data_IF_122552972606
#
_entry.id   IF_122552972606
#
_cell.length_a   1.000
_cell.length_b   1.000
_cell.length_c   1.000
_cell.angle_alpha   90.00
_cell.angle_beta   90.00
_cell.angle_gamma   90.00
#
_symmetry.space_group_name_H-M   'P 1'
#
loop_
_entity.id
_entity.type
_entity.pdbx_description
1 polymer ?
#
# COMPACT_ATOMS: atom_id res chain seq x y z
N UNK A 1 13.17 6.81 9.52
CA UNK A 1 12.00 6.90 8.47
C UNK A 1 12.34 6.32 7.28
N UNK A 2 11.57 4.84 7.09
CA UNK A 2 11.96 4.33 5.60
C UNK A 2 10.97 4.34 5.10
N UNK A 3 11.69 4.32 3.27
CA UNK A 3 11.03 4.97 2.41
C UNK A 3 11.04 4.00 1.29
N UNK A 4 10.67 2.96 0.59
CA UNK A 4 10.34 1.87 -0.26
C UNK A 4 9.56 2.44 -1.06
N UNK A 5 9.87 2.40 -2.45
CA UNK A 5 9.02 2.29 -3.61
C UNK A 5 8.85 0.79 -4.44
N UNK A 6 7.58 0.52 -4.57
CA UNK A 6 7.46 -0.66 -5.39
C UNK A 6 6.62 -0.68 -6.54
N UNK A 7 7.32 -1.32 -7.43
CA UNK A 7 6.43 -1.66 -9.11
C UNK A 7 5.45 -2.78 -8.32
N UNK A 8 4.36 -2.60 -8.70
CA UNK A 8 3.44 -3.59 -8.68
C UNK A 8 2.45 -4.51 -9.94
N UNK A 9 1.47 -5.63 -10.36
CA UNK A 9 1.55 -6.18 -10.69
C UNK A 9 -0.34 -6.71 -10.30
N UNK A 10 -0.39 -6.78 -9.06
CA UNK A 10 -1.90 -6.95 -8.63
C UNK A 10 -1.94 -7.26 -7.57
N UNK A 11 -3.01 -6.56 -6.95
CA UNK A 11 -3.11 -6.41 -5.30
C UNK A 11 -2.47 -7.23 -4.02
N UNK A 12 -2.49 -8.34 -4.87
CA UNK A 12 -1.44 -9.19 -3.83
C UNK A 12 -0.20 -9.01 -3.49
N UNK A 13 0.37 -8.44 -4.50
CA UNK A 13 2.25 -7.70 -4.10
C UNK A 13 1.93 -6.69 -3.27
N UNK A 14 0.57 -5.92 -3.35
CA UNK A 14 0.61 -4.51 -2.29
C UNK A 14 0.44 -5.16 -1.21
N UNK A 15 -0.15 -5.88 -0.88
CA UNK A 15 -0.64 -6.81 0.28
C UNK A 15 0.34 -7.34 0.88
N UNK A 16 1.83 -8.50 0.03
CA UNK A 16 2.80 -8.57 0.20
C UNK A 16 3.63 -7.88 0.42
N UNK A 17 3.72 -6.63 0.21
CA UNK A 17 4.66 -5.61 0.25
C UNK A 17 4.26 -5.20 1.75
N UNK A 18 3.20 -4.63 1.93
CA UNK A 18 2.84 -3.97 2.78
C UNK A 18 3.12 -5.04 4.23
N UNK A 19 2.77 -6.16 4.38
CA UNK A 19 3.13 -7.10 5.11
C UNK A 19 4.00 -6.93 6.15
N UNK A 20 5.37 -6.64 5.30
CA UNK A 20 6.68 -6.17 5.85
C UNK A 20 6.74 -5.28 6.69
N UNK A 21 5.82 -4.40 6.78
CA UNK A 21 5.81 -3.14 7.62
C UNK A 21 4.73 -3.05 9.01
N UNK A 22 4.21 -4.36 8.59
CA UNK A 22 3.20 -5.03 10.23
C UNK A 22 4.24 -4.70 11.73
N UNK A 23 5.51 -4.95 11.96
CA UNK A 23 5.51 -4.90 13.06
C UNK A 23 6.93 -3.76 13.14
N UNK A 24 6.86 -2.94 12.41
CA UNK A 24 8.04 -2.00 12.24
C UNK A 24 7.33 -0.67 12.72
N UNK A 25 8.08 -0.33 14.11
CA UNK A 25 8.08 0.47 14.27
C UNK A 25 8.22 2.01 14.55
N UNK A 26 9.28 2.38 14.11
CA UNK A 26 9.83 3.52 12.99
C UNK A 26 8.78 3.47 12.39
N UNK A 27 8.80 4.99 11.55
CA UNK A 27 7.96 6.33 10.53
C UNK A 27 8.38 5.33 9.45
N UNK A 28 7.56 4.91 8.76
CA UNK A 28 7.32 4.13 7.23
C UNK A 28 6.50 5.25 6.48
N UNK A 29 6.93 4.78 5.29
CA UNK A 29 6.15 5.19 3.72
C UNK A 29 6.85 4.17 2.67
N UNK A 30 5.16 3.30 2.05
CA UNK A 30 5.50 2.86 0.75
C UNK A 30 5.07 2.95 -0.23
N UNK A 31 5.64 3.71 -1.44
CA UNK A 31 4.86 3.93 -2.61
C UNK A 31 4.06 2.83 -3.50
N UNK A 32 3.37 2.41 -4.17
CA UNK A 32 3.38 1.79 -4.98
C UNK A 32 2.75 2.65 -6.52
N UNK A 33 3.70 1.85 -7.55
CA UNK A 33 3.91 2.74 -8.80
C UNK A 33 3.29 1.28 -9.57
N UNK A 34 2.76 1.74 -10.67
CA UNK A 34 2.53 0.69 -12.25
C UNK A 34 3.42 0.41 -12.88
N UNK A 35 3.33 -0.29 -13.52
CA UNK A 35 4.31 -1.09 -14.76
C UNK A 35 4.99 0.50 -15.49
N UNK A 36 4.49 1.31 -15.41
CA UNK A 36 5.07 2.87 -16.09
C UNK A 36 6.24 3.29 -15.25
N UNK A 37 5.88 3.19 -13.90
CA UNK A 37 6.82 3.88 -12.92
C UNK A 37 5.76 4.96 -12.37
N UNK A 38 4.84 5.04 -12.79
CA UNK A 38 3.71 6.40 -12.45
C UNK A 38 3.20 6.00 -10.71
N UNK A 39 3.42 6.65 -9.81
CA UNK A 39 2.59 6.28 -8.73
C UNK A 39 1.36 6.38 -8.58
N UNK A 40 0.77 5.22 -7.95
CA UNK A 40 -0.74 4.94 -7.84
C UNK A 40 -0.99 5.20 -6.99
N UNK A 41 -0.72 4.68 -5.22
CA UNK A 41 -1.21 5.15 -4.29
C UNK A 41 0.35 4.99 -3.25
N UNK A 42 -0.15 5.62 -1.68
CA UNK A 42 1.05 5.57 -0.98
C UNK A 42 0.41 5.17 0.27
N UNK A 43 1.41 4.25 1.32
CA UNK A 43 0.77 3.91 2.44
C UNK A 43 1.68 4.68 3.18
N UNK A 44 1.45 5.24 4.50
CA UNK A 44 2.38 5.38 5.48
C UNK A 44 2.18 4.60 7.15
N UNK A 45 3.09 5.14 7.85
CA UNK A 45 2.99 4.77 9.69
C UNK A 45 1.90 5.42 10.15
N UNK A 46 0.69 6.13 9.91
CA UNK A 46 -0.28 6.49 10.57
C UNK A 46 -1.46 5.00 10.84
N UNK A 47 -1.99 5.75 12.43
CA UNK A 47 -2.62 4.30 13.19
C UNK A 47 -3.40 3.50 12.46
N UNK A 48 -4.64 4.25 11.43
CA UNK A 48 -5.51 3.21 10.75
C UNK A 48 -4.66 2.73 10.00
N UNK A 49 -3.46 2.77 9.19
CA UNK A 49 -2.93 1.83 8.48
C UNK A 49 -2.24 0.95 9.31
N UNK A 50 -1.66 1.32 10.52
CA UNK A 50 -1.21 -0.16 10.97
C UNK A 50 -1.83 -0.75 12.07
N UNK A 51 -2.99 -0.69 12.55
CA UNK A 51 -4.55 -1.23 12.75
C UNK A 51 -5.01 -2.21 12.21
N UNK A 52 -5.02 -1.86 10.33
CA UNK A 52 -5.56 -2.78 9.43
C UNK A 52 -4.75 -3.20 9.08
N UNK A 53 -3.35 -3.64 9.24
CA UNK A 53 -1.66 -4.24 8.92
C UNK A 53 -1.85 -5.23 10.10
N UNK A 54 -2.63 -5.70 11.05
CA UNK A 54 -2.39 -6.34 12.08
C UNK A 54 -3.59 -7.57 11.42
N UNK A 55 -4.48 -7.42 10.38
CA UNK A 55 -5.00 -8.60 9.63
C UNK A 55 -5.05 -7.89 8.53
N UNK A 56 -5.18 -9.28 8.37
CA UNK A 56 -4.86 -10.08 6.47
C UNK A 56 -6.06 -9.02 6.05
N UNK A 57 -7.18 -9.29 6.16
CA UNK A 57 -8.80 -9.50 5.69
C UNK A 57 -9.03 -7.67 5.63
N UNK A 58 -8.53 -7.10 6.80
CA UNK A 58 -8.15 -5.80 6.71
C UNK A 58 -7.28 -4.95 5.50
N UNK A 59 -6.61 -5.64 5.99
CA UNK A 59 -5.15 -5.00 4.99
C UNK A 59 -5.68 -5.03 3.56
N UNK A 60 -6.42 -6.66 2.57
CA UNK A 60 -6.79 -6.28 1.98
C UNK A 60 -7.79 -5.55 1.15
N UNK A 61 -8.66 -5.32 2.24
CA UNK A 61 -10.10 -4.42 2.08
C UNK A 61 -9.27 -3.01 1.97
N UNK A 62 -8.01 -2.43 3.07
CA UNK A 62 -7.55 -1.36 2.78
C UNK A 62 -7.11 -0.79 1.27
N UNK A 63 -6.16 -2.11 1.01
CA UNK A 63 -5.84 -2.37 -0.50
C UNK A 63 -6.41 -2.26 -1.25
N UNK A 64 -7.70 -2.50 -1.21
CA UNK A 64 -8.65 -2.11 -2.39
C UNK A 64 -9.55 -1.07 -2.46
N UNK A 65 -9.86 -0.64 -1.47
CA UNK A 65 -10.63 0.48 -1.17
C UNK A 65 -9.65 1.85 -1.68
N UNK A 66 -8.26 1.56 -1.20
CA UNK A 66 -7.10 2.25 -1.60
C UNK A 66 -7.15 2.75 -3.02
N UNK A 67 -7.14 1.81 -3.92
CA UNK A 67 -7.05 1.19 -5.27
C UNK A 67 -8.06 1.71 -6.15
N UNK A 68 -9.15 1.32 -5.71
CA UNK A 68 -10.87 2.11 -6.34
C UNK A 68 -10.50 3.24 -6.34
N UNK A 69 -10.03 4.42 -5.57
CA UNK A 69 -9.75 5.69 -5.43
C UNK A 69 -8.93 5.91 -6.51
N UNK A 70 -7.99 5.31 -6.36
CA UNK A 70 -6.95 5.82 -7.37
C UNK A 70 -6.98 5.60 -8.96
N UNK A 71 -8.49 4.50 -9.55
CA UNK A 71 -8.54 4.42 -10.26
C UNK A 71 -9.68 5.69 -10.81
N UNK A 72 -10.42 6.17 -9.58
CA UNK A 72 -11.46 6.80 -9.75
C UNK A 72 -10.52 8.53 -10.04
N UNK A 73 -9.48 8.47 -9.64
CA UNK A 73 -8.71 9.39 -9.50
C UNK A 73 -8.18 9.54 -11.22
N UNK A 74 -8.52 8.83 -12.22
CA UNK A 74 -7.94 8.04 -12.76
C UNK A 74 -6.30 7.16 -13.49
N UNK A 75 -5.63 6.75 -12.53
CA UNK A 75 -4.22 6.45 -12.65
C UNK A 75 -4.85 4.77 -12.93
N UNK A 76 -3.75 4.10 -13.85
CA UNK A 76 -3.87 2.99 -14.20
C UNK A 76 -2.91 1.95 -13.68
N UNK A 77 -3.17 1.10 -13.36
CA UNK A 77 -2.48 -0.07 -12.77
C UNK A 77 -1.86 -1.18 -13.85
#
# INVERSE_FOLDING_TARGET
MIHDTYTFQDLSEVCYHLSKYKNVKEEWRADFCNIYGELVASFDSDEETRERLKDPDETYAMVTELMDIAMMMGKTW
#
